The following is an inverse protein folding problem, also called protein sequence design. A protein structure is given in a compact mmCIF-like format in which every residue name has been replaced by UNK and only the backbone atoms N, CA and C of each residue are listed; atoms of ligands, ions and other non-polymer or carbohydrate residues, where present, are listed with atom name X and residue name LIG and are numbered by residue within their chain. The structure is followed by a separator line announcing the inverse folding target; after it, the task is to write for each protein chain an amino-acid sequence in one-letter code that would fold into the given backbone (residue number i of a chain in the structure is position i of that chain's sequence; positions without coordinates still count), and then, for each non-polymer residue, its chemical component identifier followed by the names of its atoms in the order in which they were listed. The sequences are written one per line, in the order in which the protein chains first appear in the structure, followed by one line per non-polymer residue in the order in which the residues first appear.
data_IF_786669652666
#
_entry.id   IF_786669652666
#
_cell.length_a   1.000
_cell.length_b   1.000
_cell.length_c   1.000
_cell.angle_alpha   90.00
_cell.angle_beta   90.00
_cell.angle_gamma   90.00
#
_symmetry.space_group_name_H-M   'P 1'
#
loop_
_entity.id
_entity.type
_entity.pdbx_description
1 polymer ?
#
# COMPACT_ATOMS: atom_id res chain seq x y z
N UNK A 1 48.54 -9.05 2.67
CA UNK A 1 47.62 -10.12 1.88
C UNK A 1 46.42 -10.74 2.91
N UNK A 2 45.60 -10.48 2.94
CA UNK A 2 44.59 -9.58 2.34
C UNK A 2 43.63 -9.46 3.16
N UNK A 3 43.47 -7.73 3.27
CA UNK A 3 42.08 -7.11 3.98
C UNK A 3 40.93 -8.06 3.75
N UNK A 4 40.25 -8.70 3.67
CA UNK A 4 38.69 -9.42 3.88
C UNK A 4 37.71 -7.98 4.46
N UNK A 5 37.29 -7.08 3.26
CA UNK A 5 36.42 -6.58 3.73
C UNK A 5 35.22 -7.48 3.41
N UNK A 6 34.57 -7.60 5.06
CA UNK A 6 33.46 -8.69 4.94
C UNK A 6 32.09 -7.41 4.77
N UNK A 7 31.73 -7.87 3.71
CA UNK A 7 30.24 -7.44 3.36
C UNK A 7 29.45 -7.55 4.22
N UNK A 8 29.16 -6.99 4.61
CA UNK A 8 28.45 -7.11 6.33
C UNK A 8 26.83 -7.23 5.66
N UNK A 9 25.64 -8.45 5.70
CA UNK A 9 24.99 -8.47 5.38
C UNK A 9 24.09 -7.28 6.32
N UNK A 10 23.43 -6.39 5.07
CA UNK A 10 22.70 -5.22 5.97
C UNK A 10 21.14 -6.04 6.68
N UNK A 11 21.63 -5.75 7.90
CA UNK A 11 20.52 -6.21 8.64
C UNK A 11 19.17 -5.41 8.49
N UNK A 12 18.24 -5.91 8.00
CA UNK A 12 17.35 -5.73 8.22
C UNK A 12 16.21 -4.87 9.32
N UNK A 13 17.42 -4.76 10.52
CA UNK A 13 16.72 -4.58 11.45
C UNK A 13 17.11 -3.20 12.26
N UNK A 14 16.96 -2.12 11.98
CA UNK A 14 17.65 -0.85 12.35
C UNK A 14 15.99 0.22 12.26
N UNK A 15 14.97 -0.24 12.42
CA UNK A 15 13.91 0.48 12.28
C UNK A 15 13.35 0.06 14.47
N UNK A 16 12.96 1.63 14.60
CA UNK A 16 12.38 1.52 16.05
C UNK A 16 10.82 0.29 15.79
N UNK A 17 10.26 0.19 17.04
CA UNK A 17 9.50 -0.48 17.18
C UNK A 17 8.24 0.40 16.33
N UNK A 18 8.05 1.64 16.71
CA UNK A 18 7.13 2.72 16.02
C UNK A 18 7.15 2.69 14.58
N UNK A 19 8.27 2.71 14.24
CA UNK A 19 8.87 3.02 12.58
C UNK A 19 8.11 1.76 11.81
N UNK A 20 8.47 0.92 12.54
CA UNK A 20 8.44 -0.82 12.31
C UNK A 20 6.42 -0.87 11.75
N UNK A 21 6.27 -0.40 13.01
CA UNK A 21 4.56 -0.31 12.69
C UNK A 21 4.09 0.24 11.95
N UNK A 22 4.64 1.73 11.57
CA UNK A 22 4.05 2.48 10.89
C UNK A 22 4.59 1.85 8.83
N UNK A 23 5.35 0.77 8.70
CA UNK A 23 5.79 0.59 7.48
C UNK A 23 4.90 -0.63 7.63
N UNK A 24 4.42 -1.47 8.32
CA UNK A 24 3.23 -2.68 8.27
C UNK A 24 2.08 -1.80 8.09
N UNK A 25 1.69 -0.73 9.07
CA UNK A 25 0.24 -0.42 9.16
C UNK A 25 -0.39 0.03 7.42
N UNK A 26 0.49 0.49 6.85
CA UNK A 26 0.93 1.73 5.69
C UNK A 26 0.06 1.07 4.74
N UNK A 27 0.16 0.10 4.06
CA UNK A 27 -0.44 -0.64 2.96
C UNK A 27 -1.93 -0.97 2.96
N UNK A 28 -2.54 -1.39 4.35
CA UNK A 28 -3.58 -1.75 4.57
C UNK A 28 -4.39 -0.11 4.63
N UNK A 29 -3.75 0.86 5.35
CA UNK A 29 -4.19 2.83 5.42
C UNK A 29 -4.22 2.63 4.17
N UNK A 30 -3.58 2.44 2.90
CA UNK A 30 -3.89 2.87 1.63
C UNK A 30 -5.20 2.18 0.76
N UNK A 31 -5.23 0.56 0.98
CA UNK A 31 -6.39 -0.08 0.74
C UNK A 31 -7.42 0.92 1.40
N UNK A 32 -7.82 1.02 2.75
CA UNK A 32 -8.94 1.71 3.08
C UNK A 32 -9.02 3.24 2.60
N UNK A 33 -7.66 3.91 1.96
CA UNK A 33 -8.03 5.16 1.89
C UNK A 33 -8.21 5.20 0.14
N UNK A 34 -7.68 4.19 -0.46
CA UNK A 34 -8.20 3.92 -2.06
C UNK A 34 -9.50 3.85 -2.04
N UNK A 35 -10.31 3.05 -1.43
CA UNK A 35 -11.67 2.65 -1.19
C UNK A 35 -12.62 3.73 -0.88
N UNK A 36 -12.11 4.83 -0.26
CA UNK A 36 -12.18 5.96 0.77
C UNK A 36 -12.62 6.71 -0.53
N UNK A 37 -11.68 7.19 -1.70
CA UNK A 37 -11.42 7.75 -2.56
C UNK A 37 -12.33 9.28 -2.54
N UNK A 38 -13.68 7.97 -3.36
CA UNK A 38 -14.81 8.35 -3.65
C UNK A 38 -15.98 8.76 -2.05
N UNK A 39 -16.23 9.72 -2.48
CA UNK A 39 -17.28 10.17 -1.77
C UNK A 39 -18.83 9.32 -1.96
N UNK A 40 -19.23 8.51 -3.09
CA UNK A 40 -20.08 8.17 -3.46
C UNK A 40 -20.12 6.20 -3.38
N UNK A 41 -20.21 5.46 -2.36
CA UNK A 41 -20.39 4.59 -1.88
C UNK A 41 -20.81 3.37 -2.78
N UNK A 42 -21.66 4.37 -4.06
CA UNK A 42 -22.16 3.03 -5.55
C UNK A 42 -20.93 2.38 -5.53
N UNK A 43 -19.78 3.24 -5.92
CA UNK A 43 -18.21 2.45 -6.42
C UNK A 43 -17.63 1.65 -5.46
N UNK A 44 -18.10 0.99 -4.20
CA UNK A 44 -17.70 0.96 -3.07
C UNK A 44 -17.85 -0.80 -3.22
N UNK A 45 -16.88 -1.55 -3.38
CA UNK A 45 -16.96 -3.27 -4.11
C UNK A 45 -16.66 -4.29 -3.21
N UNK A 46 -17.01 -5.46 -2.85
CA UNK A 46 -16.04 -6.88 -2.71
C UNK A 46 -14.77 -6.80 -3.66
N UNK A 47 -14.98 -6.52 -4.85
CA UNK A 47 -13.58 -6.33 -5.70
C UNK A 47 -12.25 -5.16 -5.48
N UNK A 48 -12.51 -3.97 -4.83
CA UNK A 48 -12.12 -3.50 -4.09
C UNK A 48 -11.23 -3.55 -3.02
N UNK A 49 -12.33 -4.45 -2.14
CA UNK A 49 -11.18 -5.17 -0.81
C UNK A 49 -10.42 -6.21 -1.36
N UNK A 50 -10.79 -7.01 -2.30
CA UNK A 50 -10.15 -7.96 -2.76
C UNK A 50 -9.10 -8.26 -3.45
N UNK A 51 -8.87 -7.07 -4.10
CA UNK A 51 -7.97 -6.31 -5.36
C UNK A 51 -6.55 -5.60 -4.32
N UNK A 52 -7.60 -4.99 -2.63
CA UNK A 52 -6.21 -4.79 -1.57
C UNK A 52 -5.51 -6.13 -1.40
N UNK A 53 -6.35 -6.95 -1.05
CA UNK A 53 -5.28 -8.36 -0.66
C UNK A 53 -4.78 -8.65 -1.04
N UNK A 54 -4.81 -8.93 -2.34
CA UNK A 54 -4.39 -9.29 -3.84
C UNK A 54 -2.99 -8.43 -3.63
N UNK A 55 -3.04 -7.10 -3.52
CA UNK A 55 -2.11 -6.60 -3.61
C UNK A 55 -1.06 -6.77 -2.54
N UNK A 56 -1.63 -6.85 -1.47
CA UNK A 56 -1.05 -7.07 -0.18
C UNK A 56 -0.22 -8.42 -0.54
N UNK A 57 -0.42 -9.62 -0.38
CA UNK A 57 -0.42 -10.75 -1.07
C UNK A 57 0.55 -11.05 -1.89
N UNK A 58 0.95 -9.66 -2.89
CA UNK A 58 1.95 -9.57 -3.94
C UNK A 58 3.41 -9.45 -3.12
N UNK A 59 3.32 -8.68 -2.37
CA UNK A 59 4.39 -8.35 -1.74
C UNK A 59 5.50 -9.39 -1.02
N UNK A 60 4.65 -10.52 -0.68
CA UNK A 60 5.39 -11.89 -0.17
C UNK A 60 6.02 -12.66 -1.53
N UNK A 61 5.96 -12.05 -2.32
CA UNK A 61 6.84 -12.48 -3.68
C UNK A 61 7.57 -11.64 -4.75
N UNK A 62 7.92 -10.41 -3.48
CA UNK A 62 9.10 -9.07 -3.69
C UNK A 62 10.18 -9.70 -4.06
N UNK A 63 11.07 -9.54 -5.03
CA UNK A 63 12.30 -9.23 -4.62
C UNK A 63 12.97 -8.33 -3.11
N UNK A 64 12.09 -7.23 -3.36
CA UNK A 64 12.75 -6.46 -1.94
C UNK A 64 12.57 -7.60 -0.82
N UNK A 65 13.61 -7.47 0.18
CA UNK A 65 13.89 -8.44 1.54
C UNK A 65 12.59 -7.13 2.29
N UNK A 66 12.61 -6.00 2.58
CA UNK A 66 11.51 -5.27 3.38
C UNK A 66 9.98 -5.30 2.78
N UNK A 67 10.06 -5.52 1.51
CA UNK A 67 8.46 -5.53 1.19
C UNK A 67 8.32 -7.07 1.70
N UNK A 68 8.97 -8.07 1.37
CA UNK A 68 8.60 -9.44 1.58
C UNK A 68 8.27 -9.65 3.24
N UNK A 69 9.18 -8.80 4.04
CA UNK A 69 8.55 -9.18 5.42
C UNK A 69 7.67 -8.38 6.13
N UNK A 70 7.34 -7.11 5.30
CA UNK A 70 6.21 -6.55 5.89
C UNK A 70 5.17 -6.85 5.37
N UNK A 71 5.03 -7.56 4.14
CA UNK A 71 3.79 -8.15 3.21
C UNK A 71 3.59 -9.66 4.28
N UNK A 72 4.58 -10.64 5.02
CA UNK A 72 4.50 -11.47 5.39
C UNK A 72 3.48 -11.36 7.03
N UNK A 73 3.82 -10.07 7.42
CA UNK A 73 3.28 -9.55 8.46
C UNK A 73 1.78 -9.19 8.72
N UNK A 74 1.40 -8.77 7.20
CA UNK A 74 -0.17 -8.20 6.90
C UNK A 74 -1.05 -9.67 6.39
N UNK A 75 -0.39 -10.77 6.11
CA UNK A 75 -0.44 -11.92 5.12
C UNK A 75 -0.48 -13.00 5.94
N UNK A 76 -1.54 -13.47 6.46
CA UNK A 76 -0.62 -14.69 7.98
C UNK A 76 -1.56 -15.85 6.38
N UNK A 77 -1.00 -17.07 6.79
CA UNK A 77 -1.31 -18.18 6.06
C UNK A 77 -3.21 -18.96 6.35
N UNK A 78 -3.41 -18.29 7.35
CA UNK A 78 -4.73 -18.57 8.30
C UNK A 78 -5.53 -17.69 7.47
N UNK A 79 -5.02 -16.70 6.58
CA UNK A 79 -6.32 -15.82 6.03
C UNK A 79 -6.52 -16.61 4.40
N UNK A 80 -6.63 -17.64 4.68
CA UNK A 80 -7.17 -18.78 3.53
C UNK A 80 -9.07 -19.41 4.12
N UNK A 81 -9.34 -18.83 5.33
CA UNK A 81 -10.55 -18.80 5.35
C UNK A 81 -11.73 -17.30 4.43
N UNK A 82 -12.79 -17.55 3.39
CA UNK A 82 -13.23 -16.88 2.86
C UNK A 82 -13.22 -15.16 3.35
N UNK A 83 -12.30 -14.62 2.85
CA UNK A 83 -11.95 -13.14 2.94
C UNK A 83 -14.24 -12.76 3.30
N UNK A 84 -14.62 -12.30 4.13
CA UNK A 84 -15.32 -11.49 4.08
C UNK A 84 -15.69 -9.79 4.08
N UNK A 85 -15.44 -9.51 2.58
CA UNK A 85 -14.58 -8.21 2.12
C UNK A 85 -15.67 -7.05 2.65
N UNK A 86 -15.58 -6.61 4.28
CA UNK A 86 -16.65 -5.41 4.90
C UNK A 86 -15.29 -4.43 3.85
N UNK A 87 -15.87 -3.24 2.99
CA UNK A 87 -15.32 -2.41 3.05
C UNK A 87 -15.15 -1.47 4.40
N UNK A 88 -14.03 -1.61 4.98
CA UNK A 88 -13.61 -0.76 5.85
C UNK A 88 -13.44 0.39 5.59
N UNK A 89 -14.08 1.67 6.28
CA UNK A 89 -14.41 2.74 5.54
C UNK A 89 -13.93 3.42 6.96
N UNK A 90 -12.77 5.10 6.97
CA UNK A 90 -12.92 5.93 7.73
C UNK A 90 -14.18 6.61 8.27
N UNK A 91 -14.11 6.81 9.58
CA UNK A 91 -15.32 7.50 9.90
C UNK A 91 -15.64 8.86 9.90
N UNK A 92 -14.31 9.96 9.69
CA UNK A 92 -14.01 10.75 9.22
C UNK A 92 -12.88 10.62 8.08
N UNK A 93 -13.60 10.65 6.61
CA UNK A 93 -12.88 10.33 5.21
C UNK A 93 -12.00 11.28 4.78
N UNK A 94 -11.88 12.81 5.41
CA UNK A 94 -11.30 13.40 4.49
C UNK A 94 -10.38 13.44 6.13
N UNK A 95 -10.49 13.32 7.01
CA UNK A 95 -9.09 12.97 8.05
C UNK A 95 -8.48 11.90 8.06
N UNK A 96 -8.87 10.74 7.40
CA UNK A 96 -8.72 9.43 6.89
C UNK A 96 -7.50 9.52 5.98
N UNK A 97 -8.11 10.20 4.86
CA UNK A 97 -7.36 10.36 3.34
C UNK A 97 -5.83 11.40 3.95
N UNK A 98 -6.24 12.45 4.62
CA UNK A 98 -5.39 13.57 5.09
C UNK A 98 -4.24 12.46 6.45
N UNK A 99 -4.11 11.83 7.15
CA UNK A 99 -3.99 10.83 7.50
C UNK A 99 -2.69 9.96 7.45
N UNK A 100 -3.51 9.17 6.33
CA UNK A 100 -3.20 8.11 5.27
C UNK A 100 -1.63 8.57 4.61
N UNK A 101 -1.88 9.90 4.12
CA UNK A 101 -0.72 10.94 3.11
C UNK A 101 -0.16 11.53 4.17
N UNK A 102 -0.40 11.68 5.56
CA UNK A 102 1.00 11.71 6.52
C UNK A 102 2.11 10.92 7.10
N UNK A 103 0.96 9.72 7.03
CA UNK A 103 1.73 8.77 7.39
C UNK A 103 2.64 7.70 5.90
N UNK A 104 2.25 8.27 4.87
CA UNK A 104 3.07 7.85 3.47
C UNK A 104 4.41 8.66 3.44
N UNK A 105 3.80 10.10 4.31
CA UNK A 105 5.06 10.62 4.09
C UNK A 105 5.81 10.51 5.24
N UNK A 106 5.59 9.98 6.38
CA UNK A 106 6.51 9.81 7.39
C UNK A 106 7.14 8.24 6.86
N UNK A 107 6.71 7.45 6.27
CA UNK A 107 7.04 6.00 5.84
C UNK A 107 8.08 6.47 5.08
N UNK A 108 7.78 7.49 3.74
CA UNK A 108 9.25 7.37 3.39
C UNK A 108 10.44 8.40 3.67
N UNK A 109 10.51 9.14 4.44
CA UNK A 109 11.44 9.77 5.22
C UNK A 109 11.96 9.03 6.63
N UNK A 110 11.45 7.70 6.89
CA UNK A 110 12.08 6.36 7.53
C UNK A 110 12.78 5.67 6.48
N UNK A 111 12.52 5.24 5.26
CA UNK A 111 12.66 4.39 4.29
C UNK A 111 14.38 5.41 3.71
N UNK A 112 13.92 6.86 3.88
CA UNK A 112 15.30 7.23 2.92
C UNK A 112 16.54 7.69 4.05
N UNK A 113 15.79 7.44 5.39
CA UNK A 113 16.71 7.07 6.15
C UNK A 113 17.64 6.02 6.62
N UNK A 114 17.11 5.12 6.48
CA UNK A 114 17.27 4.02 6.82
C UNK A 114 17.53 2.43 5.96
N UNK A 115 16.85 2.96 5.16
CA UNK A 115 16.73 1.64 3.48
C UNK A 115 17.58 1.70 2.93
N UNK A 116 18.10 0.31 2.41
CA UNK A 116 18.67 0.49 0.74
C UNK A 116 18.24 1.65 0.01
N UNK A 117 18.49 1.97 -1.08
CA UNK A 117 17.86 2.78 -1.74
C UNK A 117 16.82 1.72 -2.70
N UNK A 118 17.19 0.51 -3.04
CA UNK A 118 16.56 -0.12 -3.99
C UNK A 118 15.16 -0.84 -3.10
N UNK A 119 15.19 -1.35 -1.49
CA UNK A 119 14.41 -1.04 -0.92
C UNK A 119 13.41 -0.03 -0.57
N UNK A 120 13.49 0.50 -0.41
CA UNK A 120 12.81 2.19 -0.11
C UNK A 120 12.29 2.01 -1.34
N UNK A 121 12.43 1.94 -2.79
CA UNK A 121 12.19 2.56 -3.92
C UNK A 121 10.99 1.51 -4.33
N UNK A 122 11.28 -0.12 -3.65
CA UNK A 122 10.33 -1.70 -4.33
C UNK A 122 9.04 -1.06 -3.06
N UNK A 123 9.27 -0.90 -1.82
CA UNK A 123 8.32 -0.34 -1.30
C UNK A 123 7.47 0.91 -1.43
N UNK A 124 8.20 2.04 -1.91
CA UNK A 124 7.10 2.66 -2.05
C UNK A 124 6.12 2.35 -3.93
N UNK A 125 7.06 1.61 -4.40
CA UNK A 125 6.34 1.65 -5.77
C UNK A 125 5.38 0.39 -5.91
N UNK A 126 5.58 -0.70 -4.59
CA UNK A 126 4.18 -1.88 -3.88
C UNK A 126 3.14 -1.17 -3.57
N UNK A 127 3.63 0.39 -2.61
CA UNK A 127 2.38 0.51 -1.67
C UNK A 127 1.52 1.47 -2.96
N UNK A 128 2.47 2.42 -3.81
CA UNK A 128 1.42 3.20 -4.79
C UNK A 128 0.34 1.74 -5.90
N UNK A 129 1.38 0.64 -6.42
CA UNK A 129 0.12 -0.03 -7.06
C UNK A 129 -0.94 -0.81 -6.27
N UNK A 130 -0.25 -1.12 -4.90
CA UNK A 130 -1.89 -1.27 -4.13
C UNK A 130 -3.24 0.00 -4.43
N UNK A 131 -2.71 0.81 -4.30
CA UNK A 131 -3.72 1.94 -4.63
C UNK A 131 -4.65 1.83 -6.07
N UNK A 132 -3.11 1.62 -6.72
CA UNK A 132 -3.96 1.90 -8.49
C UNK A 132 -4.79 0.86 -9.00
N UNK A 133 -4.34 -0.71 -7.75
CA UNK A 133 -5.27 -1.69 -8.31
C UNK A 133 -6.78 -2.20 -7.35
N UNK A 134 -6.64 -1.34 -5.97
CA UNK A 134 -7.94 -1.10 -5.45
C UNK A 134 -8.70 -0.06 -6.46
N UNK A 135 -8.80 1.44 -6.31
CA UNK A 135 -9.01 1.93 -7.23
C UNK A 135 -9.41 1.63 -8.83
N UNK A 136 -9.23 0.73 -9.18
CA UNK A 136 -9.00 -0.35 -10.43
C UNK A 136 -9.95 -1.30 -10.90
N UNK A 137 -10.51 -1.77 -9.32
CA UNK A 137 -11.22 -3.07 -9.05
C UNK A 137 -12.62 -2.95 -9.32
N UNK A 138 -13.43 -2.21 -9.17
CA UNK A 138 -14.67 -1.75 -9.65
C UNK A 138 -15.08 -2.06 -11.27
N UNK A 139 -14.39 -1.76 -12.41
CA UNK A 139 -14.00 -1.97 -13.23
C UNK A 139 -14.55 -3.09 -13.94
N UNK A 140 -14.97 -4.33 -13.03
CA UNK A 140 -14.94 -5.65 -13.59
C UNK A 140 -16.70 -6.26 -13.55
N UNK A 141 -17.54 -5.51 -13.00
CA UNK A 141 -18.93 -5.62 -13.01
C UNK A 141 -19.92 -5.28 -13.75
N UNK A 142 -19.36 -4.61 -15.09
CA UNK A 142 -20.63 -4.13 -15.95
C UNK A 142 -21.06 -4.38 -17.05
N UNK A 143 -21.84 -5.29 -16.51
CA UNK A 143 -22.46 -6.08 -17.95
C UNK A 143 -23.75 -4.80 -19.05
N UNK A 144 -22.47 -5.21 -20.07
CA UNK A 144 -22.57 -3.84 -21.04
C UNK A 144 -21.59 -3.22 -21.39
N UNK A 145 -20.66 -3.21 -21.59
CA UNK A 145 -19.79 -2.57 -22.50
C UNK A 145 -19.85 -1.77 -23.35
N UNK A 146 -19.95 -0.34 -22.36
CA UNK A 146 -19.69 0.75 -22.30
C UNK A 146 -19.17 1.67 -21.44
N UNK A 147 -17.34 1.80 -21.53
CA UNK A 147 -16.70 2.11 -20.65
C UNK A 147 -16.80 2.93 -19.95
N UNK A 148 -17.27 3.21 -18.55
CA UNK A 148 -17.07 4.93 -17.96
C UNK A 148 -15.80 4.90 -17.28
N UNK A 149 -15.86 6.50 -16.98
CA UNK A 149 -13.87 6.55 -16.61
C UNK A 149 -13.30 6.22 -16.15
N UNK A 150 -12.26 5.89 -16.07
CA UNK A 150 -11.19 4.48 -16.20
C UNK A 150 -10.34 4.61 -14.69
N UNK A 151 -10.64 5.75 -13.69
CA UNK A 151 -10.65 5.91 -12.28
C UNK A 151 -11.18 7.48 -12.14
N UNK A 152 -12.15 7.37 -11.22
CA UNK A 152 -13.03 8.73 -10.83
C UNK A 152 -11.70 9.95 -10.64
N UNK A 153 -12.41 11.19 -11.30
CA UNK A 153 -11.46 12.52 -10.71
C UNK A 153 -11.00 12.55 -9.16
N UNK A 154 -11.35 12.19 -8.44
CA UNK A 154 -11.06 11.85 -6.75
C UNK A 154 -10.34 10.81 -6.50
N UNK A 155 -10.26 10.01 -7.14
CA UNK A 155 -8.99 8.78 -7.07
C UNK A 155 -7.95 9.06 -7.52
N UNK A 156 -8.39 10.17 -8.77
CA UNK A 156 -7.07 10.11 -9.41
C UNK A 156 -6.01 11.07 -8.50
N UNK A 157 -6.75 12.13 -8.10
CA UNK A 157 -6.32 13.29 -7.05
C UNK A 157 -5.55 12.24 -6.05
N UNK A 158 -5.94 11.17 -5.34
CA UNK A 158 -5.38 10.51 -3.86
C UNK A 158 -4.52 10.03 -4.59
N UNK A 159 -4.14 9.09 -5.83
CA UNK A 159 -3.28 8.68 -6.76
C UNK A 159 -1.88 9.33 -6.85
N UNK A 160 -2.12 10.15 -7.07
CA UNK A 160 -1.26 11.50 -7.36
C UNK A 160 -0.86 11.99 -6.06
N UNK A 161 -1.99 12.23 -5.09
CA UNK A 161 -1.15 12.92 -3.53
C UNK A 161 -0.60 11.88 -3.14
N UNK A 162 -1.09 10.77 -3.08
CA UNK A 162 -0.06 9.24 -2.47
C UNK A 162 1.59 8.96 -3.10
N UNK A 163 1.57 9.61 -4.37
CA UNK A 163 3.13 9.07 -4.97
C UNK A 163 4.02 10.19 -4.62
N UNK A 164 3.32 11.77 -4.59
CA UNK A 164 3.95 12.59 -4.01
C UNK A 164 4.17 12.64 -2.73
N UNK A 165 3.30 11.76 -2.00
CA UNK A 165 3.57 11.73 -0.55
C UNK A 165 5.22 10.34 0.11
N UNK A 166 5.01 9.98 -1.20
CA UNK A 166 5.64 8.67 -1.23
C UNK A 166 7.28 8.96 -1.56
N UNK A 167 7.00 10.29 -2.57
CA UNK A 167 8.39 10.36 -3.49
C UNK A 167 8.63 11.72 -2.68
N UNK A 168 8.27 11.68 -1.57
CA UNK A 168 8.66 13.22 -0.08
C UNK A 168 8.57 14.56 -1.00
N UNK A 169 7.73 14.75 -1.97
CA UNK A 169 7.26 15.93 -2.60
C UNK A 169 6.76 16.43 -1.92
#
# INVERSE_FOLDING_TARGET
MSSQAEERPTRTTDYTPSEWRLLVELPELVVIAATSAEADGMRRTVDEGMAGDRGIESGTHSDSPLVRKVAAELWTDDDTGTPQPTAVEFNDRAKGLADTLAKARRAATVLAAKAAPADARAYTEWVSRIAEVVCGAAKSGGFLGIGGESVSPAERRFLTSLSDALAGR
#
